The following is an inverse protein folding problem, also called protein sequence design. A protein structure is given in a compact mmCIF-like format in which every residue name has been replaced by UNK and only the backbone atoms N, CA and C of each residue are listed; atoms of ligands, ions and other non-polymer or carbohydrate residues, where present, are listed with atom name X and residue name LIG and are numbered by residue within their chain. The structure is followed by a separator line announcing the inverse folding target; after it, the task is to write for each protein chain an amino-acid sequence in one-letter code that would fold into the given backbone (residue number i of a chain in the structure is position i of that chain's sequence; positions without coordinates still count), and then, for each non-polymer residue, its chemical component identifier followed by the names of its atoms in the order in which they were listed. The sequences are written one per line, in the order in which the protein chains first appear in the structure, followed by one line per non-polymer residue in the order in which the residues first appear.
data_IF_742705291820
#
_entry.id   IF_742705291820
#
_cell.length_a   1.000
_cell.length_b   1.000
_cell.length_c   1.000
_cell.angle_alpha   90.00
_cell.angle_beta   90.00
_cell.angle_gamma   90.00
#
_symmetry.space_group_name_H-M   'P 1'
#
loop_
_entity.id
_entity.type
_entity.pdbx_description
1 polymer ?
2 non-polymer ?
3 water ?
#
# COMPACT_ATOMS: atom_id res chain seq x y z
N UNK A 2 -16.99 36.89 -2.74
CA UNK A 2 -16.15 36.06 -1.77
C UNK A 2 -16.27 34.58 -2.14
N UNK A 3 -15.13 33.91 -2.29
CA UNK A 3 -15.03 32.64 -2.98
C UNK A 3 -15.45 31.59 -1.94
N UNK A 4 -16.52 30.88 -2.25
CA UNK A 4 -17.12 29.93 -1.27
C UNK A 4 -17.41 28.55 -1.92
N UNK A 5 -17.16 27.48 -1.16
CA UNK A 5 -17.46 26.08 -1.58
C UNK A 5 -18.90 25.65 -1.22
N UNK A 6 -19.67 26.54 -0.57
CA UNK A 6 -21.14 26.35 -0.44
C UNK A 6 -21.78 25.99 -1.78
N UNK A 7 -22.51 24.87 -1.83
CA UNK A 7 -23.23 24.46 -3.08
C UNK A 7 -24.48 25.26 -3.43
N UNK A 8 -24.62 25.50 -4.73
CA UNK A 8 -25.82 26.07 -5.33
C UNK A 8 -26.63 25.00 -6.09
N UNK A 9 -27.92 25.26 -6.24
CA UNK A 9 -28.84 24.41 -6.99
C UNK A 9 -28.38 24.13 -8.41
N UNK A 10 -27.76 25.13 -9.03
CA UNK A 10 -27.37 25.06 -10.42
C UNK A 10 -25.91 24.62 -10.60
N UNK A 11 -25.24 24.25 -9.50
CA UNK A 11 -23.80 23.83 -9.54
C UNK A 11 -23.58 22.54 -10.33
N UNK A 12 -22.34 22.42 -10.85
CA UNK A 12 -21.85 21.22 -11.47
C UNK A 12 -21.53 20.19 -10.39
N UNK A 13 -21.64 18.93 -10.79
CA UNK A 13 -21.25 17.81 -9.90
C UNK A 13 -19.74 17.87 -9.80
N UNK A 14 -19.24 17.77 -8.56
CA UNK A 14 -17.82 17.93 -8.26
C UNK A 14 -17.08 16.54 -8.28
N UNK A 15 -17.71 15.54 -8.89
CA UNK A 15 -17.00 14.37 -9.44
C UNK A 15 -16.82 14.43 -10.94
N UNK A 16 -17.90 14.57 -11.73
CA UNK A 16 -17.79 14.62 -13.17
C UNK A 16 -17.49 16.00 -13.78
N UNK A 17 -17.84 17.07 -13.07
CA UNK A 17 -17.56 18.47 -13.45
C UNK A 17 -18.36 18.98 -14.66
N UNK A 18 -18.77 18.11 -15.56
CA UNK A 18 -19.30 18.60 -16.84
C UNK A 18 -20.83 18.65 -16.91
N UNK A 19 -21.54 18.02 -15.94
CA UNK A 19 -23.00 18.00 -15.88
C UNK A 19 -23.45 18.54 -14.57
N UNK A 20 -24.56 19.30 -14.62
CA UNK A 20 -25.18 19.88 -13.48
C UNK A 20 -25.76 18.81 -12.59
N UNK A 21 -25.78 19.08 -11.31
CA UNK A 21 -26.38 18.17 -10.36
C UNK A 21 -27.84 17.89 -10.72
N UNK A 22 -28.55 18.95 -11.17
CA UNK A 22 -29.97 18.82 -11.56
C UNK A 22 -30.20 17.94 -12.82
N UNK A 23 -29.16 17.66 -13.61
CA UNK A 23 -29.31 16.93 -14.88
C UNK A 23 -29.37 15.40 -14.78
N UNK A 24 -29.16 14.84 -13.60
CA UNK A 24 -29.23 13.38 -13.42
C UNK A 24 -29.41 13.11 -11.91
N UNK A 25 -29.90 11.94 -11.56
CA UNK A 25 -30.21 11.60 -10.21
C UNK A 25 -29.04 11.83 -9.24
N UNK A 26 -29.36 12.46 -8.13
CA UNK A 26 -28.34 12.99 -7.20
C UNK A 26 -28.70 12.56 -5.82
N UNK A 27 -27.68 12.45 -4.98
CA UNK A 27 -27.89 12.11 -3.59
C UNK A 27 -27.17 13.10 -2.71
N UNK A 28 -27.72 13.26 -1.52
CA UNK A 28 -27.13 14.07 -0.45
C UNK A 28 -26.44 13.22 0.55
N UNK A 29 -25.10 13.32 0.56
CA UNK A 29 -24.33 12.42 1.37
C UNK A 29 -24.46 12.86 2.82
N UNK A 30 -24.03 11.98 3.75
CA UNK A 30 -24.05 12.27 5.19
C UNK A 30 -23.34 13.56 5.56
N UNK A 31 -22.26 13.90 4.83
CA UNK A 31 -21.51 15.14 5.08
C UNK A 31 -22.29 16.42 4.65
N UNK A 32 -23.43 16.22 4.00
CA UNK A 32 -24.33 17.25 3.44
C UNK A 32 -24.08 17.60 2.00
N UNK A 33 -22.98 17.10 1.38
CA UNK A 33 -22.75 17.49 0.00
C UNK A 33 -23.49 16.58 -0.98
N UNK A 34 -23.92 17.17 -2.06
CA UNK A 34 -24.72 16.53 -3.12
C UNK A 34 -23.90 16.25 -4.35
N UNK A 35 -24.06 15.02 -4.87
CA UNK A 35 -23.35 14.53 -6.08
C UNK A 35 -24.29 13.67 -6.88
N UNK A 36 -24.00 13.47 -8.15
CA UNK A 36 -24.71 12.44 -8.91
C UNK A 36 -24.53 11.08 -8.22
N UNK A 37 -25.63 10.30 -8.18
CA UNK A 37 -25.59 8.95 -7.71
C UNK A 37 -24.61 8.13 -8.47
N UNK A 38 -24.61 8.19 -9.79
CA UNK A 38 -23.81 7.31 -10.58
C UNK A 38 -22.31 7.70 -10.42
N UNK A 39 -22.03 8.99 -10.25
CA UNK A 39 -20.64 9.42 -10.08
C UNK A 39 -20.10 8.82 -8.75
N UNK A 40 -20.92 8.89 -7.67
CA UNK A 40 -20.50 8.35 -6.37
C UNK A 40 -20.21 6.86 -6.51
N UNK A 41 -21.10 6.17 -7.20
CA UNK A 41 -20.92 4.74 -7.44
C UNK A 41 -19.64 4.40 -8.21
N UNK A 42 -19.36 5.11 -9.28
CA UNK A 42 -18.17 4.89 -10.05
C UNK A 42 -16.94 5.13 -9.20
N UNK A 43 -16.92 6.20 -8.43
CA UNK A 43 -15.74 6.45 -7.56
C UNK A 43 -15.46 5.29 -6.60
N UNK A 44 -16.51 4.72 -6.00
CA UNK A 44 -16.35 3.60 -5.10
C UNK A 44 -15.95 2.29 -5.79
N UNK A 45 -16.40 2.09 -7.04
CA UNK A 45 -15.99 0.97 -7.84
C UNK A 45 -14.52 1.09 -8.23
N UNK A 46 -14.10 2.33 -8.61
CA UNK A 46 -12.80 2.51 -9.19
C UNK A 46 -11.64 2.52 -8.12
N UNK A 47 -11.97 2.85 -6.90
CA UNK A 47 -11.02 2.81 -5.81
C UNK A 47 -9.79 3.66 -6.08
N UNK A 48 -8.63 3.24 -5.60
CA UNK A 48 -7.47 4.14 -5.46
C UNK A 48 -6.64 4.12 -6.79
N UNK A 49 -5.83 5.15 -6.93
CA UNK A 49 -4.85 5.31 -8.00
C UNK A 49 -3.49 4.74 -7.61
N UNK A 50 -2.92 3.93 -8.50
CA UNK A 50 -1.57 3.37 -8.21
C UNK A 50 -1.68 2.02 -7.50
N UNK A 51 -0.55 1.32 -7.38
CA UNK A 51 -0.60 -0.03 -6.81
C UNK A 51 -0.84 -0.08 -5.29
N UNK A 52 -0.36 0.94 -4.57
CA UNK A 52 -0.49 0.91 -3.09
C UNK A 52 -1.95 1.10 -2.69
N UNK A 53 -2.41 0.25 -1.79
CA UNK A 53 -3.74 0.38 -1.21
C UNK A 53 -3.84 1.68 -0.39
N UNK A 54 -4.71 2.57 -0.82
CA UNK A 54 -5.02 3.82 -0.08
C UNK A 54 -6.51 4.10 -0.14
N UNK A 55 -6.95 5.02 0.72
CA UNK A 55 -8.39 5.25 0.98
C UNK A 55 -8.82 6.70 0.80
N UNK A 56 -7.91 7.55 0.29
CA UNK A 56 -8.26 8.97 0.01
C UNK A 56 -9.45 9.08 -0.95
N UNK A 57 -9.60 8.11 -1.87
CA UNK A 57 -10.69 8.14 -2.84
C UNK A 57 -12.09 8.19 -2.22
N UNK A 58 -12.26 7.71 -0.99
CA UNK A 58 -13.55 7.81 -0.34
C UNK A 58 -13.84 9.20 0.28
N UNK A 59 -12.92 10.12 0.18
CA UNK A 59 -13.13 11.51 0.65
C UNK A 59 -14.08 12.32 -0.20
N UNK A 60 -15.08 12.93 0.44
CA UNK A 60 -15.95 13.89 -0.27
C UNK A 60 -15.07 14.92 -1.02
N UNK A 61 -15.26 15.12 -2.34
CA UNK A 61 -14.45 16.10 -3.07
C UNK A 61 -14.54 17.55 -2.52
N UNK A 62 -15.62 17.82 -1.79
CA UNK A 62 -15.86 19.19 -1.28
C UNK A 62 -15.29 19.36 0.12
N UNK A 63 -15.68 18.54 1.07
CA UNK A 63 -15.26 18.73 2.45
C UNK A 63 -14.24 17.73 2.94
N UNK A 64 -13.95 16.70 2.14
CA UNK A 64 -13.01 15.62 2.47
C UNK A 64 -13.41 14.69 3.58
N UNK A 65 -14.61 14.84 4.13
CA UNK A 65 -15.11 13.83 5.00
C UNK A 65 -15.46 12.56 4.20
N UNK A 66 -15.55 11.44 4.89
CA UNK A 66 -15.86 10.16 4.25
C UNK A 66 -17.24 10.19 3.55
N UNK A 67 -17.23 9.82 2.27
CA UNK A 67 -18.44 9.58 1.52
C UNK A 67 -19.30 8.51 2.22
N UNK A 68 -20.57 8.84 2.49
CA UNK A 68 -21.48 7.84 3.05
C UNK A 68 -22.94 8.16 2.73
N UNK A 69 -23.63 7.12 2.29
CA UNK A 69 -25.05 7.19 2.00
C UNK A 69 -25.59 5.76 2.09
N UNK A 70 -26.85 5.63 2.52
CA UNK A 70 -27.43 4.27 2.58
C UNK A 70 -27.43 3.51 1.28
N UNK A 71 -27.64 4.17 0.14
CA UNK A 71 -27.70 3.48 -1.13
C UNK A 71 -26.34 3.08 -1.64
N UNK A 72 -25.30 3.53 -0.96
CA UNK A 72 -23.92 3.17 -1.34
C UNK A 72 -23.34 2.06 -0.48
N UNK A 73 -24.14 1.50 0.47
CA UNK A 73 -23.65 0.49 1.35
C UNK A 73 -23.11 -0.76 0.66
N UNK A 74 -23.69 -1.18 -0.46
CA UNK A 74 -23.18 -2.33 -1.14
C UNK A 74 -21.73 -2.12 -1.67
N UNK A 75 -21.40 -0.88 -2.02
CA UNK A 75 -20.03 -0.57 -2.50
C UNK A 75 -19.11 -0.21 -1.33
N UNK A 76 -19.65 0.43 -0.30
CA UNK A 76 -18.87 0.82 0.86
C UNK A 76 -18.48 -0.38 1.77
N UNK A 77 -19.38 -1.34 1.95
CA UNK A 77 -19.06 -2.50 2.80
C UNK A 77 -17.76 -3.24 2.50
N UNK A 78 -17.52 -3.63 1.25
CA UNK A 78 -16.25 -4.31 0.91
C UNK A 78 -15.01 -3.39 1.08
N UNK A 79 -15.18 -2.10 0.83
CA UNK A 79 -14.09 -1.15 1.13
C UNK A 79 -13.77 -1.13 2.63
N UNK A 80 -14.81 -1.03 3.47
CA UNK A 80 -14.63 -1.05 4.95
C UNK A 80 -13.90 -2.34 5.39
N UNK A 81 -14.27 -3.45 4.78
CA UNK A 81 -13.63 -4.72 5.12
C UNK A 81 -12.16 -4.70 4.78
N UNK A 82 -11.84 -4.19 3.59
CA UNK A 82 -10.43 -4.06 3.21
C UNK A 82 -9.65 -3.10 4.12
N UNK A 83 -10.31 -1.97 4.44
CA UNK A 83 -9.72 -0.95 5.32
C UNK A 83 -9.30 -1.56 6.67
N UNK A 84 -10.25 -2.30 7.25
CA UNK A 84 -10.02 -2.97 8.55
C UNK A 84 -8.95 -4.04 8.47
N UNK A 85 -8.85 -4.77 7.35
CA UNK A 85 -7.84 -5.80 7.21
C UNK A 85 -6.43 -5.15 7.13
N UNK A 86 -6.29 -4.10 6.30
CA UNK A 86 -5.01 -3.40 6.14
C UNK A 86 -4.65 -2.77 7.50
N UNK A 87 -5.64 -2.10 8.14
CA UNK A 87 -5.37 -1.42 9.42
C UNK A 87 -4.90 -2.43 10.46
N UNK A 88 -5.59 -3.59 10.57
CA UNK A 88 -5.21 -4.65 11.52
C UNK A 88 -3.76 -5.11 11.25
N UNK A 89 -3.45 -5.38 9.99
CA UNK A 89 -2.11 -5.84 9.62
C UNK A 89 -1.02 -4.83 9.86
N UNK A 90 -1.32 -3.58 9.52
CA UNK A 90 -0.39 -2.49 9.73
C UNK A 90 -0.06 -2.30 11.20
N UNK A 91 -1.09 -2.26 12.02
CA UNK A 91 -0.92 -2.14 13.47
C UNK A 91 -0.11 -3.29 14.04
N UNK A 92 -0.42 -4.50 13.65
CA UNK A 92 0.34 -5.65 14.09
C UNK A 92 1.81 -5.52 13.70
N UNK A 93 2.10 -5.13 12.46
CA UNK A 93 3.46 -4.94 12.03
C UNK A 93 4.18 -3.85 12.88
N UNK A 94 3.47 -2.77 13.15
CA UNK A 94 4.05 -1.70 13.99
C UNK A 94 4.40 -2.19 15.40
N UNK A 95 3.47 -2.94 15.96
CA UNK A 95 3.67 -3.54 17.34
C UNK A 95 4.83 -4.52 17.31
N UNK A 96 4.88 -5.40 16.31
CA UNK A 96 6.01 -6.36 16.23
C UNK A 96 7.34 -5.69 15.94
N UNK A 97 7.34 -4.51 15.28
CA UNK A 97 8.56 -3.73 15.08
C UNK A 97 8.92 -2.91 16.36
N UNK A 98 8.04 -2.90 17.35
CA UNK A 98 8.27 -2.16 18.60
C UNK A 98 8.17 -0.67 18.40
N UNK A 99 7.36 -0.22 17.39
CA UNK A 99 7.31 1.19 17.01
C UNK A 99 6.01 1.90 17.45
N UNK A 100 5.17 1.17 18.15
CA UNK A 100 3.87 1.69 18.53
C UNK A 100 3.88 2.72 19.67
N UNK A 101 5.03 2.97 20.27
CA UNK A 101 5.21 4.07 21.23
C UNK A 101 6.12 5.10 20.70
N UNK A 102 6.19 5.26 19.37
CA UNK A 102 6.97 6.34 18.75
C UNK A 102 6.46 7.70 19.27
N UNK A 103 7.34 8.69 19.30
CA UNK A 103 6.92 10.06 19.68
C UNK A 103 5.75 10.62 18.88
N UNK A 104 5.67 10.25 17.60
CA UNK A 104 4.48 10.60 16.76
C UNK A 104 3.16 10.03 17.21
N UNK A 105 3.20 9.06 18.10
CA UNK A 105 2.00 8.53 18.69
C UNK A 105 1.78 8.97 20.16
N UNK A 106 2.86 9.20 20.88
CA UNK A 106 2.71 9.34 22.33
C UNK A 106 2.60 10.83 22.77
N UNK A 107 2.85 11.73 21.84
CA UNK A 107 2.88 13.16 22.14
C UNK A 107 1.49 13.83 21.99
N UNK A 108 0.93 14.31 23.11
CA UNK A 108 -0.39 14.92 22.95
C UNK A 108 -0.43 16.03 21.90
N UNK A 109 -1.52 16.10 21.13
CA UNK A 109 -1.67 17.16 20.15
C UNK A 109 -1.15 16.95 18.75
N UNK A 110 -0.39 15.87 18.49
CA UNK A 110 0.15 15.57 17.15
C UNK A 110 -0.87 14.73 16.38
N UNK A 111 -0.75 14.67 15.05
CA UNK A 111 -1.71 14.04 14.17
C UNK A 111 -2.15 12.61 14.62
N UNK A 112 -1.16 11.79 14.91
CA UNK A 112 -1.39 10.33 15.32
C UNK A 112 -1.31 10.08 16.81
N UNK A 113 -1.54 11.14 17.61
CA UNK A 113 -1.57 11.00 19.06
C UNK A 113 -2.64 9.94 19.45
N UNK A 114 -2.14 8.95 20.18
CA UNK A 114 -2.88 7.78 20.65
C UNK A 114 -3.59 7.01 19.50
N UNK A 115 -3.01 7.06 18.30
CA UNK A 115 -3.59 6.42 17.13
C UNK A 115 -2.51 5.61 16.41
N UNK A 116 -1.96 4.60 17.09
CA UNK A 116 -0.93 3.81 16.46
C UNK A 116 -1.34 3.14 15.12
N UNK A 117 -2.61 2.73 14.98
CA UNK A 117 -3.03 2.02 13.75
C UNK A 117 -3.04 3.03 12.56
N UNK A 118 -3.51 4.23 12.83
CA UNK A 118 -3.42 5.28 11.81
C UNK A 118 -2.01 5.63 11.41
N UNK A 119 -1.11 5.71 12.39
CA UNK A 119 0.26 5.93 12.14
C UNK A 119 0.84 4.85 11.23
N UNK A 120 0.51 3.59 11.56
CA UNK A 120 1.04 2.44 10.85
C UNK A 120 0.51 2.43 9.39
N UNK A 121 -0.79 2.71 9.20
CA UNK A 121 -1.34 2.78 7.83
C UNK A 121 -0.62 3.80 7.00
N UNK A 122 -0.25 4.90 7.63
CA UNK A 122 0.47 6.02 6.93
C UNK A 122 1.91 5.62 6.62
N UNK A 123 2.55 4.89 7.57
CA UNK A 123 3.92 4.50 7.45
C UNK A 123 4.17 3.40 6.43
N UNK A 124 3.25 2.42 6.35
CA UNK A 124 3.51 1.20 5.58
C UNK A 124 2.69 1.14 4.28
N UNK A 125 3.26 0.49 3.28
CA UNK A 125 2.60 0.30 1.98
C UNK A 125 2.13 -1.13 1.87
N UNK A 126 0.82 -1.30 1.66
CA UNK A 126 0.19 -2.59 1.39
C UNK A 126 -0.33 -2.63 -0.05
N UNK A 127 -0.38 -3.86 -0.57
CA UNK A 127 -0.73 -4.16 -1.95
C UNK A 127 -1.67 -5.34 -1.97
N UNK A 128 -2.50 -5.39 -3.00
CA UNK A 128 -3.36 -6.57 -3.20
C UNK A 128 -2.66 -7.67 -3.99
N UNK A 129 -2.54 -8.86 -3.41
CA UNK A 129 -1.97 -9.99 -4.16
C UNK A 129 -2.96 -10.45 -5.26
N UNK A 130 -2.46 -10.44 -6.47
CA UNK A 130 -3.28 -10.90 -7.64
C UNK A 130 -3.81 -12.30 -7.39
N UNK A 131 -2.96 -13.16 -6.86
CA UNK A 131 -3.32 -14.61 -6.74
C UNK A 131 -4.21 -14.93 -5.60
N UNK A 132 -3.84 -14.56 -4.38
CA UNK A 132 -4.63 -14.95 -3.22
C UNK A 132 -5.63 -13.88 -2.77
N UNK A 133 -5.50 -12.71 -3.35
CA UNK A 133 -6.41 -11.55 -3.11
C UNK A 133 -6.21 -10.89 -1.71
N UNK A 134 -5.20 -11.33 -0.99
CA UNK A 134 -4.92 -10.78 0.37
C UNK A 134 -4.05 -9.53 0.25
N UNK A 135 -4.27 -8.56 1.13
CA UNK A 135 -3.36 -7.42 1.24
C UNK A 135 -2.01 -7.89 1.85
N UNK A 136 -0.89 -7.55 1.23
CA UNK A 136 0.41 -7.90 1.67
C UNK A 136 1.32 -6.65 1.84
N UNK A 137 2.26 -6.77 2.78
CA UNK A 137 3.19 -5.69 3.13
C UNK A 137 4.29 -5.58 2.05
N UNK A 138 4.48 -4.39 1.51
CA UNK A 138 5.55 -4.12 0.54
C UNK A 138 6.56 -3.05 0.93
N UNK A 139 6.76 -2.87 2.24
CA UNK A 139 7.79 -1.92 2.76
C UNK A 139 7.19 -0.63 3.28
N UNK A 140 8.08 0.27 3.70
CA UNK A 140 7.66 1.60 4.18
C UNK A 140 7.27 2.42 2.97
N UNK A 141 6.21 3.22 3.11
CA UNK A 141 5.68 4.10 2.05
C UNK A 141 6.73 5.15 1.65
N UNK A 150 1.62 5.97 -11.58
CA UNK A 150 0.16 5.99 -11.29
C UNK A 150 -0.42 4.60 -11.65
N UNK A 151 -1.50 4.59 -12.42
CA UNK A 151 -2.21 3.28 -12.73
C UNK A 151 -1.51 2.46 -13.88
N UNK A 152 -0.33 2.98 -14.30
CA UNK A 152 0.50 2.31 -15.33
C UNK A 152 1.34 1.19 -14.67
N UNK A 153 0.62 0.20 -14.18
CA UNK A 153 1.22 -1.01 -13.63
C UNK A 153 0.32 -2.14 -13.98
N UNK A 154 0.86 -3.34 -13.85
CA UNK A 154 0.13 -4.56 -14.08
C UNK A 154 -0.23 -5.21 -12.75
N UNK A 155 -1.55 -5.20 -12.43
CA UNK A 155 -2.01 -5.77 -11.15
C UNK A 155 -1.64 -7.20 -11.04
N UNK A 156 -1.45 -7.90 -12.17
CA UNK A 156 -1.05 -9.32 -12.14
C UNK A 156 0.37 -9.53 -11.65
N UNK A 157 1.11 -8.45 -11.49
CA UNK A 157 2.51 -8.55 -11.02
C UNK A 157 2.66 -8.16 -9.53
N UNK A 158 1.54 -7.78 -8.87
CA UNK A 158 1.55 -7.65 -7.45
C UNK A 158 1.21 -8.99 -6.84
N UNK A 159 2.21 -9.67 -6.31
CA UNK A 159 2.09 -11.01 -5.80
C UNK A 159 2.81 -11.06 -4.47
N UNK A 160 2.17 -11.61 -3.45
CA UNK A 160 2.73 -11.70 -2.12
C UNK A 160 3.82 -12.80 -2.07
N UNK A 161 4.58 -12.82 -0.97
CA UNK A 161 5.66 -13.77 -0.85
C UNK A 161 5.16 -15.18 -0.86
N UNK A 162 4.00 -15.46 -0.22
CA UNK A 162 3.47 -16.84 -0.18
C UNK A 162 3.13 -17.34 -1.56
N UNK A 163 2.70 -16.44 -2.43
CA UNK A 163 2.27 -16.75 -3.77
C UNK A 163 3.36 -16.67 -4.82
N UNK A 164 4.57 -16.26 -4.42
CA UNK A 164 5.71 -16.12 -5.28
C UNK A 164 6.93 -16.77 -4.58
N UNK A 165 6.70 -17.92 -3.97
CA UNK A 165 7.63 -18.51 -3.04
C UNK A 165 8.69 -19.35 -3.79
N UNK A 166 9.53 -18.64 -4.53
CA UNK A 166 10.51 -19.27 -5.45
C UNK A 166 11.56 -20.09 -4.70
N UNK A 167 11.77 -19.85 -3.41
CA UNK A 167 12.75 -20.59 -2.61
C UNK A 167 12.17 -21.63 -1.73
N UNK A 168 10.85 -21.83 -1.77
CA UNK A 168 10.14 -22.75 -0.91
C UNK A 168 10.63 -22.52 0.49
N UNK A 169 10.41 -21.30 0.99
CA UNK A 169 10.92 -20.85 2.28
C UNK A 169 10.43 -21.72 3.44
N UNK A 170 11.23 -21.82 4.48
CA UNK A 170 10.83 -22.47 5.73
C UNK A 170 9.67 -21.66 6.37
N UNK A 171 8.67 -22.36 6.89
CA UNK A 171 7.47 -21.80 7.54
C UNK A 171 7.81 -21.09 8.84
N UNK A 172 6.97 -20.12 9.18
CA UNK A 172 7.03 -19.55 10.50
C UNK A 172 6.26 -20.49 11.45
N UNK A 173 6.91 -20.91 12.57
CA UNK A 173 6.21 -21.77 13.53
C UNK A 173 4.89 -21.15 14.00
N UNK A 174 4.87 -19.81 14.15
CA UNK A 174 3.67 -19.09 14.58
C UNK A 174 2.70 -18.75 13.46
N UNK A 175 3.24 -18.29 12.32
CA UNK A 175 2.42 -17.72 11.27
C UNK A 175 2.36 -18.46 9.94
N UNK A 176 3.09 -19.57 9.80
CA UNK A 176 3.08 -20.29 8.51
C UNK A 176 3.75 -19.41 7.42
N UNK A 177 3.01 -19.13 6.36
CA UNK A 177 3.50 -18.23 5.33
C UNK A 177 2.65 -16.94 5.32
N UNK A 178 1.87 -16.70 6.38
CA UNK A 178 0.95 -15.56 6.32
C UNK A 178 1.64 -14.18 6.09
N UNK A 179 2.89 -14.05 6.56
CA UNK A 179 3.65 -12.83 6.43
C UNK A 179 4.97 -13.04 5.70
N UNK A 180 5.05 -14.11 4.92
CA UNK A 180 6.29 -14.48 4.25
C UNK A 180 6.61 -13.39 3.25
N UNK A 181 7.82 -12.89 3.29
CA UNK A 181 8.23 -11.84 2.31
C UNK A 181 9.59 -12.17 1.68
N UNK A 182 9.75 -11.75 0.42
CA UNK A 182 11.05 -11.80 -0.32
C UNK A 182 11.67 -10.43 -0.43
N UNK A 183 12.99 -10.39 -0.62
CA UNK A 183 13.60 -9.13 -0.92
C UNK A 183 13.52 -8.81 -2.44
N UNK A 184 13.64 -7.53 -2.76
CA UNK A 184 13.99 -7.12 -4.10
C UNK A 184 15.25 -7.92 -4.52
N UNK A 185 15.26 -8.49 -5.71
CA UNK A 185 16.47 -9.21 -6.15
C UNK A 185 17.65 -8.26 -6.23
N UNK A 186 17.43 -6.98 -6.47
CA UNK A 186 18.47 -6.06 -6.88
C UNK A 186 18.88 -5.07 -5.82
N UNK A 187 18.24 -5.10 -4.62
CA UNK A 187 18.64 -4.20 -3.56
C UNK A 187 18.15 -4.69 -2.18
N UNK A 188 18.59 -4.02 -1.09
CA UNK A 188 18.22 -4.36 0.30
C UNK A 188 16.85 -3.74 0.67
N UNK A 189 15.83 -4.15 -0.09
CA UNK A 189 14.46 -3.63 0.09
C UNK A 189 13.47 -4.79 0.04
N UNK A 190 12.27 -4.61 0.65
CA UNK A 190 11.21 -5.60 0.53
C UNK A 190 10.59 -5.59 -0.89
N UNK A 191 10.22 -6.76 -1.38
CA UNK A 191 9.67 -6.88 -2.74
C UNK A 191 8.25 -6.36 -2.81
N UNK A 192 7.94 -5.74 -3.91
CA UNK A 192 6.53 -5.36 -4.25
C UNK A 192 6.00 -6.18 -5.45
N UNK A 193 6.77 -6.15 -6.54
CA UNK A 193 6.42 -6.76 -7.82
C UNK A 193 7.10 -8.11 -7.97
N UNK A 194 6.44 -9.01 -8.68
CA UNK A 194 7.03 -10.29 -9.07
C UNK A 194 6.81 -10.38 -10.59
N UNK A 195 7.90 -10.35 -11.35
CA UNK A 195 7.81 -10.29 -12.81
C UNK A 195 8.42 -11.50 -13.49
N UNK A 196 7.96 -11.74 -14.72
CA UNK A 196 8.45 -12.86 -15.52
C UNK A 196 8.20 -14.20 -14.92
N UNK A 197 7.40 -14.28 -13.88
CA UNK A 197 7.29 -15.49 -13.12
C UNK A 197 8.50 -15.92 -12.32
N UNK A 198 9.50 -15.05 -12.19
CA UNK A 198 10.78 -15.39 -11.56
C UNK A 198 11.37 -14.37 -10.60
N UNK A 199 11.10 -13.09 -10.82
CA UNK A 199 11.92 -12.07 -10.25
C UNK A 199 11.13 -11.06 -9.36
N UNK A 200 11.57 -10.95 -8.11
CA UNK A 200 11.10 -9.84 -7.20
C UNK A 200 11.77 -8.52 -7.38
N UNK A 201 10.95 -7.45 -7.37
CA UNK A 201 11.38 -6.08 -7.48
C UNK A 201 10.70 -5.25 -6.39
N UNK A 202 11.46 -4.34 -5.80
CA UNK A 202 10.89 -3.21 -5.12
C UNK A 202 10.31 -2.24 -6.16
N UNK A 203 9.59 -1.20 -5.73
CA UNK A 203 8.99 -0.26 -6.67
C UNK A 203 10.00 0.49 -7.51
N UNK A 204 11.05 0.99 -6.90
CA UNK A 204 12.07 1.74 -7.62
C UNK A 204 12.84 0.90 -8.61
N UNK A 205 13.25 -0.29 -8.24
CA UNK A 205 13.95 -1.16 -9.15
C UNK A 205 13.02 -1.61 -10.29
N UNK A 206 11.75 -1.91 -9.94
CA UNK A 206 10.78 -2.17 -10.95
C UNK A 206 10.65 -1.01 -11.95
N UNK A 207 10.62 0.24 -11.49
CA UNK A 207 10.59 1.39 -12.41
C UNK A 207 11.80 1.38 -13.40
N UNK A 208 12.93 0.88 -12.93
CA UNK A 208 14.16 0.84 -13.76
C UNK A 208 14.50 -0.58 -14.14
N UNK A 209 13.47 -1.44 -14.38
CA UNK A 209 13.70 -2.86 -14.45
C UNK A 209 14.63 -3.25 -15.65
N UNK A 210 14.57 -2.48 -16.74
CA UNK A 210 15.40 -2.82 -17.92
C UNK A 210 16.87 -2.74 -17.50
N UNK A 211 17.28 -1.61 -16.98
CA UNK A 211 18.66 -1.40 -16.55
C UNK A 211 18.99 -2.42 -15.44
N UNK A 212 18.10 -2.56 -14.46
CA UNK A 212 18.48 -3.40 -13.33
C UNK A 212 18.73 -4.87 -13.72
N UNK A 213 17.95 -5.40 -14.65
CA UNK A 213 18.11 -6.79 -15.07
C UNK A 213 19.32 -6.92 -16.04
N UNK A 214 19.79 -5.79 -16.53
CA UNK A 214 20.95 -5.75 -17.52
C UNK A 214 22.31 -5.59 -16.91
N UNK A 215 22.36 -5.00 -15.73
CA UNK A 215 23.64 -4.78 -15.03
C UNK A 215 24.28 -6.15 -14.79
N UNK A 216 25.55 -6.34 -15.21
CA UNK A 216 26.16 -7.60 -14.83
C UNK A 216 26.10 -7.84 -13.32
N UNK A 217 25.88 -9.07 -12.94
CA UNK A 217 25.60 -9.38 -11.54
C UNK A 217 26.70 -8.85 -10.63
N UNK A 218 27.96 -9.02 -11.06
CA UNK A 218 29.09 -8.65 -10.15
C UNK A 218 29.29 -7.18 -10.08
N UNK A 219 28.58 -6.39 -10.88
CA UNK A 219 28.64 -4.99 -10.79
C UNK A 219 27.48 -4.39 -9.97
N UNK A 220 26.52 -5.21 -9.60
CA UNK A 220 25.45 -4.66 -8.75
C UNK A 220 26.07 -4.20 -7.40
N UNK A 221 25.48 -3.17 -6.79
CA UNK A 221 25.92 -2.82 -5.43
C UNK A 221 25.80 -3.99 -4.45
N UNK A 222 26.77 -4.06 -3.52
CA UNK A 222 26.78 -5.03 -2.50
C UNK A 222 26.00 -4.47 -1.28
N UNK A 223 25.47 -5.35 -0.49
CA UNK A 223 24.84 -4.96 0.76
C UNK A 223 25.80 -4.00 1.48
N UNK A 224 25.35 -2.84 1.95
CA UNK A 224 24.03 -2.22 1.82
C UNK A 224 23.77 -1.63 0.45
N UNK A 225 22.72 -2.14 -0.21
CA UNK A 225 22.35 -1.66 -1.57
C UNK A 225 21.04 -0.91 -1.51
N UNK A 226 21.03 0.27 -2.05
CA UNK A 226 19.81 1.10 -2.30
C UNK A 226 19.23 0.70 -3.66
N UNK A 227 17.96 1.07 -3.91
CA UNK A 227 17.40 0.76 -5.25
C UNK A 227 18.15 1.43 -6.39
N UNK A 228 17.88 0.92 -7.58
CA UNK A 228 18.33 1.46 -8.84
C UNK A 228 19.87 1.50 -8.86
N UNK A 229 20.47 0.50 -8.24
CA UNK A 229 21.95 0.33 -8.30
C UNK A 229 22.74 1.17 -7.30
N UNK A 230 22.10 1.74 -6.29
CA UNK A 230 22.81 2.64 -5.36
C UNK A 230 23.66 1.92 -4.36
N UNK A 231 24.98 2.24 -4.33
CA UNK A 231 25.80 1.68 -3.30
C UNK A 231 25.65 2.59 -2.06
N UNK A 232 25.05 2.10 -0.98
CA UNK A 232 24.97 2.86 0.26
C UNK A 232 26.27 2.63 1.03
N UNK A 233 26.53 3.55 1.98
CA UNK A 233 27.64 3.47 2.93
C UNK A 233 27.39 2.52 4.06
N UNK A 234 28.49 2.11 4.68
CA UNK A 234 28.39 1.36 5.90
C UNK A 234 28.43 -0.11 5.61
N UNK A 235 28.19 -0.86 6.68
CA UNK A 235 28.12 -2.30 6.66
C UNK A 235 26.81 -2.81 7.24
N UNK A 236 25.83 -1.93 7.52
CA UNK A 236 24.54 -2.41 8.06
C UNK A 236 23.48 -2.49 6.91
N UNK A 237 22.95 -3.68 6.77
CA UNK A 237 21.87 -3.95 5.80
C UNK A 237 20.61 -3.22 6.27
N UNK A 238 20.01 -2.43 5.38
CA UNK A 238 18.72 -1.77 5.62
C UNK A 238 17.62 -2.74 6.02
N UNK A 239 17.72 -4.00 5.61
CA UNK A 239 16.79 -5.07 6.01
C UNK A 239 17.18 -5.78 7.31
N UNK A 240 18.40 -5.52 7.83
CA UNK A 240 18.89 -6.14 9.10
C UNK A 240 18.83 -7.64 9.06
N UNK A 241 19.32 -8.19 7.95
CA UNK A 241 19.44 -9.62 7.80
C UNK A 241 20.70 -9.89 6.98
N UNK A 242 21.24 -11.09 7.15
CA UNK A 242 22.28 -11.62 6.29
C UNK A 242 21.62 -12.30 5.09
N UNK A 243 22.09 -11.95 3.90
CA UNK A 243 21.44 -12.46 2.69
C UNK A 243 22.48 -12.67 1.61
N UNK A 244 22.11 -13.46 0.60
CA UNK A 244 23.03 -13.69 -0.51
C UNK A 244 23.34 -12.44 -1.28
N UNK A 245 24.34 -12.51 -2.16
CA UNK A 245 24.74 -11.40 -2.94
C UNK A 245 23.57 -10.76 -3.69
N UNK A 246 23.61 -9.46 -3.78
CA UNK A 246 22.66 -8.73 -4.64
C UNK A 246 22.60 -9.36 -6.04
N UNK A 247 21.37 -9.51 -6.54
CA UNK A 247 21.14 -10.22 -7.80
C UNK A 247 20.64 -11.63 -7.64
N UNK A 248 20.50 -12.13 -6.39
CA UNK A 248 19.92 -13.44 -6.10
C UNK A 248 18.60 -13.28 -5.31
N UNK A 249 17.64 -14.12 -5.62
CA UNK A 249 16.39 -14.15 -4.83
C UNK A 249 16.65 -14.57 -3.38
N UNK A 250 15.90 -14.03 -2.44
CA UNK A 250 16.06 -14.48 -1.05
C UNK A 250 14.80 -14.21 -0.26
N UNK A 251 14.30 -15.27 0.34
CA UNK A 251 13.17 -15.26 1.25
C UNK A 251 13.61 -14.68 2.59
N UNK A 252 12.97 -13.56 2.97
CA UNK A 252 13.30 -12.91 4.23
C UNK A 252 12.64 -13.62 5.42
N UNK A 253 11.69 -14.50 5.16
CA UNK A 253 10.96 -15.23 6.20
C UNK A 253 9.77 -14.37 6.63
N UNK A 254 9.36 -14.57 7.88
CA UNK A 254 8.14 -13.98 8.41
C UNK A 254 8.41 -12.51 8.69
N UNK A 255 7.65 -11.65 8.01
CA UNK A 255 7.86 -10.25 8.10
C UNK A 255 7.63 -9.69 9.52
N UNK A 256 6.75 -10.32 10.29
CA UNK A 256 6.49 -9.80 11.70
C UNK A 256 7.48 -10.40 12.68
N UNK A 257 7.85 -11.67 12.51
CA UNK A 257 8.79 -12.32 13.48
C UNK A 257 10.21 -11.93 13.21
N UNK A 258 10.59 -11.59 11.95
CA UNK A 258 12.01 -11.23 11.56
C UNK A 258 12.72 -10.18 12.42
N UNK A 259 11.94 -9.21 12.85
CA UNK A 259 12.40 -8.05 13.68
C UNK A 259 13.11 -8.47 14.94
N UNK A 260 12.63 -9.52 15.56
CA UNK A 260 13.14 -9.99 16.85
C UNK A 260 14.21 -11.13 16.88
N UNK A 261 14.13 -12.13 16.03
CA UNK A 261 12.96 -12.96 15.71
C UNK A 261 11.97 -13.32 16.86
#
# INVERSE_FOLDING_TARGET
SATSLKQDADDMCMICFTEALSAAPAIQLDCSHIFHLQCCRRVLENRWLGPRITFGFISCPICKNKINHIVLKDLLDPIKELYEDVRRKALMRLEYEGLHKSEAITTPGVRFYNDPAGYAMNRYAYYVCYKCRKAYFGGEARCDAEAGRGDDYDPRELICGACSDVSRAQMCPKHGTDFLEYKCRYCCSVAVFFCFGTTHFCNACHDDFQRMTSIPKEELPHCPAGPKGKQLEGTECPLHVVHPPTGEEFALGCGVCRNAHTF
#
